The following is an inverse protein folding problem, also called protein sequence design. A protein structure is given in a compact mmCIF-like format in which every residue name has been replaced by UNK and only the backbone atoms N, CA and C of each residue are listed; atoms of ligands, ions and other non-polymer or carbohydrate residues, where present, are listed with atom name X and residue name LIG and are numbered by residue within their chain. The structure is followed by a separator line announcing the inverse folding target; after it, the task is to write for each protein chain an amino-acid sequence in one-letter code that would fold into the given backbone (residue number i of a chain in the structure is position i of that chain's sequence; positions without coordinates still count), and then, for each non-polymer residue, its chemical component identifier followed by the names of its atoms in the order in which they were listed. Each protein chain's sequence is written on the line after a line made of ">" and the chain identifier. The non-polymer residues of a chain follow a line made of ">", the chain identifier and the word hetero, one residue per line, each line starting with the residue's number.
data_IF_026398971934
#
_entry.id   IF_026398971934
#
_cell.length_a   1.000
_cell.length_b   1.000
_cell.length_c   1.000
_cell.angle_alpha   90.00
_cell.angle_beta   90.00
_cell.angle_gamma   90.00
#
_symmetry.space_group_name_H-M   'P 1'
#
loop_
_entity.id
_entity.type
_entity.pdbx_description
1 polymer ?
#
# COMPACT_ATOMS: atom_id res chain seq x y z
N UNK A 1 4.47 -10.15 -17.07
CA UNK A 1 5.18 -9.11 -16.91
C UNK A 1 4.49 -8.01 -16.32
N UNK A 2 3.98 -7.61 -15.38
CA UNK A 2 3.62 -7.07 -14.49
C UNK A 2 4.33 -7.02 -12.73
N UNK A 3 5.05 -8.36 -12.47
CA UNK A 3 5.57 -8.87 -11.15
C UNK A 3 6.79 -7.88 -11.35
N UNK A 4 7.83 -7.79 -12.76
CA UNK A 4 9.05 -7.11 -13.07
C UNK A 4 8.85 -5.76 -12.64
N UNK A 5 7.79 -4.92 -13.22
CA UNK A 5 7.62 -3.25 -13.30
C UNK A 5 7.60 -3.01 -11.80
N UNK A 6 7.22 -3.84 -11.03
CA UNK A 6 6.64 -3.50 -9.10
C UNK A 6 7.86 -3.56 -8.85
N UNK A 7 8.28 -4.89 -8.81
CA UNK A 7 10.00 -5.38 -8.35
C UNK A 7 10.71 -4.48 -8.59
N UNK A 8 11.11 -3.43 -9.65
CA UNK A 8 11.83 -2.22 -9.91
C UNK A 8 10.61 -1.14 -8.95
N UNK A 9 9.69 -0.74 -8.46
CA UNK A 9 9.06 0.54 -7.60
C UNK A 9 9.63 0.21 -5.54
N UNK A 10 9.44 -1.13 -5.57
CA UNK A 10 10.63 -1.20 -4.51
C UNK A 10 11.68 -0.80 -4.47
N UNK A 11 12.59 -1.83 -5.88
CA UNK A 11 13.90 -1.99 -5.72
C UNK A 11 14.60 -0.52 -6.16
N UNK A 12 13.98 0.18 -7.17
CA UNK A 12 14.49 1.68 -7.68
C UNK A 12 14.68 2.95 -6.43
N UNK A 13 13.54 2.51 -5.51
CA UNK A 13 13.56 3.96 -4.54
C UNK A 13 14.94 3.32 -3.58
N UNK A 14 15.55 2.50 -3.30
CA UNK A 14 16.59 1.78 -2.52
C UNK A 14 17.78 1.67 -2.97
N UNK A 15 17.57 2.02 -4.63
CA UNK A 15 19.09 1.73 -5.24
C UNK A 15 19.86 3.45 -5.38
N UNK A 16 19.20 4.06 -5.46
CA UNK A 16 19.38 5.66 -5.79
C UNK A 16 20.79 6.08 -5.13
N UNK A 17 21.60 5.41 -3.60
CA UNK A 17 22.46 6.24 -3.15
C UNK A 17 23.38 5.67 -2.03
N UNK A 18 23.61 4.37 -2.75
CA UNK A 18 25.10 3.65 -2.27
C UNK A 18 26.23 3.81 -3.06
N UNK A 19 27.09 4.36 -4.07
CA UNK A 19 28.27 4.18 -4.51
C UNK A 19 28.86 5.14 -3.67
N UNK A 20 29.79 4.69 -2.78
CA UNK A 20 31.08 5.06 -2.31
C UNK A 20 31.52 3.46 -1.77
N UNK A 21 32.38 3.16 -2.27
CA UNK A 21 33.59 2.22 -2.47
C UNK A 21 34.13 1.14 -1.28
N UNK A 22 34.15 -0.02 -1.48
CA UNK A 22 34.18 -1.27 -0.42
C UNK A 22 35.64 -1.54 -0.19
N UNK A 23 35.86 -1.58 1.43
CA UNK A 23 37.05 -2.16 2.00
C UNK A 23 36.22 -3.28 3.53
N UNK A 24 37.25 -4.14 3.11
CA UNK A 24 36.59 -5.67 4.06
C UNK A 24 36.07 -5.34 5.58
N UNK A 25 35.15 -5.13 5.77
CA UNK A 25 34.41 -5.76 7.41
C UNK A 25 33.56 -6.79 7.42
N UNK A 26 33.60 -7.74 7.77
CA UNK A 26 32.21 -9.09 8.44
C UNK A 26 31.08 -8.04 8.20
N UNK A 27 29.79 -8.97 7.23
CA UNK A 27 28.89 -8.00 7.67
C UNK A 27 27.65 -7.77 8.54
N UNK A 28 28.27 -7.15 9.60
CA UNK A 28 26.90 -6.86 10.56
C UNK A 28 26.04 -6.21 9.50
N UNK A 29 24.70 -6.60 9.81
CA UNK A 29 24.07 -5.96 8.54
C UNK A 29 23.34 -5.00 9.66
N UNK A 30 24.23 -3.71 8.88
CA UNK A 30 23.67 -1.84 9.47
C UNK A 30 22.74 -1.59 9.03
N UNK A 31 21.14 -1.66 9.53
CA UNK A 31 19.86 -1.47 9.75
C UNK A 31 19.91 -0.36 9.09
N UNK A 32 19.37 -0.32 7.54
CA UNK A 32 19.58 1.33 7.12
C UNK A 32 18.15 2.21 7.43
N UNK A 33 19.06 3.16 8.13
CA UNK A 33 17.59 4.15 8.66
C UNK A 33 17.50 5.11 7.52
N UNK A 34 16.17 4.93 7.59
CA UNK A 34 15.33 5.81 6.05
C UNK A 34 15.07 6.75 6.49
N UNK A 35 15.41 7.77 5.50
CA UNK A 35 14.81 9.24 6.00
C UNK A 35 12.77 9.48 5.87
N UNK A 36 12.06 10.32 6.68
CA UNK A 36 10.86 10.39 7.01
C UNK A 36 10.14 10.55 5.48
N UNK A 37 10.85 11.28 4.61
CA UNK A 37 9.97 11.29 3.13
C UNK A 37 9.71 9.91 2.36
N UNK A 38 10.91 9.18 2.68
CA UNK A 38 10.63 7.61 2.22
C UNK A 38 9.85 7.12 2.61
N UNK A 39 10.29 7.25 4.33
CA UNK A 39 9.08 6.26 5.36
C UNK A 39 7.61 6.39 4.76
N UNK A 40 7.34 7.94 4.91
CA UNK A 40 5.86 8.31 4.38
C UNK A 40 5.37 7.78 3.24
N UNK A 41 6.80 7.48 2.47
CA UNK A 41 6.25 6.69 0.61
C UNK A 41 5.91 5.54 0.78
N UNK A 42 6.54 5.02 1.00
CA UNK A 42 6.71 3.66 1.80
C UNK A 42 5.35 3.20 2.65
N UNK A 43 4.69 3.69 3.45
CA UNK A 43 3.62 3.93 4.18
C UNK A 43 2.40 4.34 3.34
N UNK A 44 2.40 5.37 1.91
CA UNK A 44 1.92 5.14 1.15
C UNK A 44 1.78 4.26 -0.08
N UNK A 45 2.49 3.92 -0.10
CA UNK A 45 2.64 2.41 -1.13
C UNK A 45 1.88 1.28 -0.65
N UNK A 46 2.15 0.74 0.43
CA UNK A 46 1.87 -0.26 1.16
C UNK A 46 0.07 -0.23 1.99
N UNK A 47 -0.32 0.87 1.59
CA UNK A 47 -1.95 1.47 1.88
C UNK A 47 -2.76 1.34 0.33
N UNK A 48 -1.75 1.66 -0.53
CA UNK A 48 -2.54 1.29 -2.27
C UNK A 48 -2.03 0.04 -2.53
N UNK A 49 -1.15 -0.58 -1.83
CA UNK A 49 -1.00 -2.44 -1.91
C UNK A 49 -1.43 -3.08 -0.99
N UNK A 50 -2.43 -2.89 -0.32
CA UNK A 50 -3.32 -3.50 0.66
C UNK A 50 -4.84 -4.50 -0.19
N UNK A 51 -4.54 -5.59 -0.43
CA UNK A 51 -5.25 -6.20 -0.82
C UNK A 51 -7.07 -6.37 -0.85
N UNK A 52 -7.54 -5.70 -1.33
CA UNK A 52 -9.34 -5.17 -1.51
C UNK A 52 -9.31 -6.71 -2.04
N UNK A 53 -10.63 -6.76 -0.93
CA UNK A 53 -11.13 -8.04 -1.15
C UNK A 53 -11.31 -9.04 -2.95
N UNK A 54 -10.98 -8.03 -3.64
CA UNK A 54 -11.97 -8.50 -5.00
C UNK A 54 -10.37 -7.99 -6.20
N UNK A 55 -9.02 -7.45 -5.72
CA UNK A 55 -8.06 -7.24 -6.73
C UNK A 55 -6.91 -8.28 -6.66
N UNK A 56 -6.54 -8.27 -7.34
CA UNK A 56 -5.23 -9.26 -8.12
C UNK A 56 -3.95 -9.80 -6.97
N UNK A 57 -3.29 -10.81 -7.04
CA UNK A 57 -2.62 -11.23 -6.59
C UNK A 57 -1.20 -10.96 -6.26
N UNK A 58 -1.21 -9.85 -5.52
CA UNK A 58 0.26 -9.25 -5.27
C UNK A 58 0.36 -9.15 -3.33
N UNK A 59 0.00 -10.35 -3.04
CA UNK A 59 0.43 -10.32 -1.12
C UNK A 59 1.57 -10.44 -0.91
N UNK A 60 2.29 -11.61 -1.80
CA UNK A 60 4.11 -11.43 -1.80
C UNK A 60 4.78 -10.42 -2.03
N UNK A 61 3.98 -9.20 -2.71
CA UNK A 61 4.27 -7.70 -2.93
C UNK A 61 4.49 -7.14 -1.51
N UNK A 62 3.14 -7.08 -1.60
CA UNK A 62 2.46 -6.62 -0.33
C UNK A 62 3.55 -6.86 1.05
N UNK A 63 3.57 -8.14 1.54
CA UNK A 63 4.90 -8.38 2.28
C UNK A 63 6.11 -8.02 2.58
N UNK A 64 6.85 -8.19 0.84
CA UNK A 64 8.09 -7.90 1.29
C UNK A 64 8.14 -6.07 1.48
N UNK A 65 7.28 -5.62 0.59
CA UNK A 65 7.53 -4.06 0.66
C UNK A 65 7.20 -3.66 2.15
N UNK A 66 6.27 -4.47 2.74
CA UNK A 66 5.84 -4.42 4.26
C UNK A 66 7.41 -5.08 5.50
N UNK A 67 8.30 -5.75 5.07
CA UNK A 67 9.11 -5.93 6.25
C UNK A 67 10.49 -4.95 5.23
N UNK A 68 10.37 -4.68 4.27
CA UNK A 68 11.39 -2.96 4.23
C UNK A 68 10.70 -2.25 5.03
N UNK A 69 9.87 -2.03 5.87
CA UNK A 69 9.57 -1.22 6.84
C UNK A 69 10.58 -1.02 8.18
N UNK A 70 11.03 -1.56 8.21
CA UNK A 70 11.90 -1.78 9.54
C UNK A 70 13.07 -0.75 9.22
N UNK A 71 13.68 -0.30 8.45
CA UNK A 71 14.00 1.29 8.30
C UNK A 71 13.36 2.06 8.95
N UNK A 72 12.30 2.07 8.94
CA UNK A 72 11.01 3.07 9.50
C UNK A 72 11.09 2.49 10.81
N UNK A 73 11.53 1.95 11.55
CA UNK A 73 10.68 1.83 12.83
C UNK A 73 10.90 2.94 14.16
N UNK A 74 11.83 3.57 13.70
CA UNK A 74 12.09 4.29 14.65
C UNK A 74 11.09 5.92 14.35
N UNK A 75 9.73 5.91 13.61
CA UNK A 75 8.90 6.55 13.85
C UNK A 75 7.62 5.98 13.87
N UNK A 76 7.37 4.35 13.55
CA UNK A 76 6.30 3.68 14.17
C UNK A 76 7.04 2.07 14.05
N UNK A 77 7.39 1.32 15.26
CA UNK A 77 7.17 0.18 15.04
C UNK A 77 6.66 -0.92 14.62
N UNK A 78 6.84 -1.39 13.26
CA UNK A 78 5.75 -2.57 12.73
C UNK A 78 6.46 -3.99 13.37
N UNK A 79 6.90 -4.29 14.17
CA UNK A 79 7.79 -5.54 14.85
C UNK A 79 6.69 -6.69 15.34
N UNK A 80 5.61 -6.20 15.82
CA UNK A 80 4.68 -7.34 16.39
C UNK A 80 4.12 -7.54 15.29
N UNK A 81 3.65 -6.79 14.14
CA UNK A 81 3.26 -6.78 12.97
C UNK A 81 3.74 -7.97 12.01
N UNK A 82 4.82 -7.94 11.93
CA UNK A 82 6.13 -8.79 11.37
C UNK A 82 6.27 -10.41 12.03
N UNK A 83 6.12 -10.33 13.23
CA UNK A 83 5.84 -11.81 13.84
C UNK A 83 4.78 -12.33 13.77
N UNK A 84 3.46 -11.23 14.09
CA UNK A 84 2.05 -12.02 13.46
C UNK A 84 2.88 -12.57 11.91
N UNK A 85 3.43 -12.29 10.84
CA UNK A 85 3.40 -12.92 9.63
C UNK A 85 4.35 -13.95 9.52
N UNK A 86 5.44 -14.01 10.28
CA UNK A 86 6.36 -15.02 10.39
C UNK A 86 5.61 -16.38 11.16
N UNK A 87 4.61 -15.92 12.20
CA UNK A 87 4.46 -16.51 12.92
C UNK A 87 2.87 -17.52 11.72
N UNK A 88 1.98 -16.83 11.06
CA UNK A 88 1.64 -17.42 9.54
C UNK A 88 2.42 -18.11 8.93
N UNK A 89 2.86 -17.51 8.25
CA UNK A 89 3.82 -18.11 7.36
C UNK A 89 4.86 -18.80 7.27
N UNK A 90 5.67 -18.92 8.23
CA UNK A 90 6.62 -19.72 8.75
C UNK A 90 8.08 -19.17 7.98
N UNK A 91 9.33 -19.26 8.63
CA UNK A 91 10.48 -18.52 8.19
C UNK A 91 10.65 -19.03 6.75
N UNK A 92 10.47 -20.34 6.65
CA UNK A 92 11.15 -21.06 5.18
C UNK A 92 10.32 -20.01 4.13
N UNK A 93 9.01 -19.77 4.28
CA UNK A 93 8.12 -19.53 3.04
C UNK A 93 8.61 -17.87 2.98
N UNK A 94 8.25 -17.55 4.24
CA UNK A 94 8.54 -15.91 4.55
C UNK A 94 10.53 -15.57 3.92
N UNK A 95 10.82 -16.39 4.39
CA UNK A 95 12.48 -16.50 3.71
C UNK A 95 12.52 -16.61 2.09
N UNK A 96 11.72 -17.35 1.02
CA UNK A 96 11.29 -17.34 -0.30
C UNK A 96 10.61 -16.26 -0.71
N UNK A 97 9.58 -15.82 -0.05
CA UNK A 97 8.52 -14.26 -0.46
C UNK A 97 9.93 -12.88 -0.26
N UNK A 98 10.53 -12.77 0.66
CA UNK A 98 11.92 -12.02 0.53
C UNK A 98 12.93 -11.78 -0.24
N UNK A 99 12.76 -13.35 -0.51
CA UNK A 99 14.19 -13.38 -1.73
C UNK A 99 13.40 -13.51 -3.65
N UNK A 100 12.23 -13.07 -3.33
CA UNK A 100 11.57 -13.23 -4.70
C UNK A 100 11.42 -14.74 -5.13
N UNK A 101 11.79 -15.36 -4.11
CA UNK A 101 11.57 -17.33 -4.63
C UNK A 101 10.11 -17.76 -4.76
N UNK A 102 9.23 -17.08 -4.73
CA UNK A 102 8.00 -17.01 -4.04
C UNK A 102 7.03 -18.14 -5.28
N UNK A 103 6.61 -19.10 -5.10
CA UNK A 103 5.75 -19.94 -6.04
C UNK A 103 4.40 -19.30 -5.85
N UNK A 104 3.44 -19.78 -7.05
CA UNK A 104 1.89 -18.97 -7.32
C UNK A 104 1.34 -19.72 -5.82
N UNK A 105 1.62 -20.99 -5.68
CA UNK A 105 1.10 -21.96 -3.92
C UNK A 105 1.36 -20.94 -2.45
N UNK A 106 2.78 -20.32 -2.95
CA UNK A 106 2.79 -19.41 -1.92
C UNK A 106 2.05 -18.36 -1.95
N UNK A 107 2.09 -17.91 -2.84
CA UNK A 107 1.32 -16.71 -3.03
C UNK A 107 0.04 -16.22 -2.36
N UNK A 108 -0.94 -17.83 -2.50
CA UNK A 108 -2.14 -18.24 -2.24
C UNK A 108 -1.80 -18.18 -0.46
N UNK A 109 -1.27 -18.55 0.28
CA UNK A 109 -1.16 -19.19 1.65
C UNK A 109 -0.43 -17.53 2.22
N UNK A 110 0.51 -16.49 1.07
CA UNK A 110 0.76 -15.17 1.20
C UNK A 110 -0.83 -14.29 1.29
N UNK A 111 -1.87 -14.43 0.73
CA UNK A 111 -3.00 -13.77 0.43
C UNK A 111 -3.82 -14.17 2.02
N UNK A 112 -3.64 -15.48 2.11
CA UNK A 112 -4.37 -15.82 3.32
C UNK A 112 -4.00 -15.03 4.59
N UNK A 113 -2.63 -15.11 4.65
CA UNK A 113 -1.83 -14.40 5.82
C UNK A 113 -2.53 -12.90 5.84
N UNK A 114 -2.21 -11.91 4.54
CA UNK A 114 -2.15 -11.00 4.92
C UNK A 114 -3.46 -10.31 4.91
N UNK A 115 -5.08 -11.52 4.46
CA UNK A 115 -6.12 -11.22 4.81
C UNK A 115 -6.82 -10.99 6.10
N UNK A 116 -6.10 -12.23 6.82
CA UNK A 116 -6.06 -12.78 8.34
C UNK A 116 -5.45 -11.42 9.00
N UNK A 117 -4.50 -10.30 8.41
CA UNK A 117 -3.81 -9.17 9.10
C UNK A 117 -4.03 -8.03 8.90
N UNK A 118 -5.34 -7.72 7.96
CA UNK A 118 -5.65 -6.54 7.00
C UNK A 118 -5.82 -5.34 7.58
N UNK A 119 -6.80 -5.90 8.79
CA UNK A 119 -7.57 -5.36 9.71
C UNK A 119 -7.09 -3.73 10.63
N UNK A 120 -6.18 -4.80 11.45
CA UNK A 120 -5.12 -5.00 12.48
C UNK A 120 -3.94 -4.13 11.83
N UNK A 121 -3.54 -4.45 10.62
CA UNK A 121 -2.50 -3.69 9.82
C UNK A 121 -2.49 -1.99 9.49
N UNK A 122 -3.99 -2.36 8.65
CA UNK A 122 -4.39 -0.77 8.47
C UNK A 122 -4.90 0.17 9.59
N UNK A 123 -4.63 -0.06 10.39
CA UNK A 123 -5.20 0.90 11.45
C UNK A 123 -3.83 1.78 11.82
N UNK A 124 -2.61 0.83 12.23
CA UNK A 124 -1.38 1.25 12.71
C UNK A 124 -0.61 1.79 11.34
N UNK A 125 -0.78 1.67 10.49
CA UNK A 125 -0.32 1.82 9.30
C UNK A 125 -0.76 3.03 8.99
N UNK A 126 -2.40 3.62 8.83
CA UNK A 126 -3.02 4.66 8.69
C UNK A 126 -2.38 5.40 10.18
N UNK A 127 -2.61 5.26 11.20
CA UNK A 127 -1.58 6.55 12.22
C UNK A 127 -0.37 6.64 12.21
N UNK A 128 0.34 6.12 11.30
CA UNK A 128 1.63 6.50 11.19
C UNK A 128 1.87 7.58 10.05
N UNK A 129 1.27 7.78 9.15
CA UNK A 129 0.88 8.86 8.55
C UNK A 129 0.72 10.54 8.69
N UNK A 130 1.20 11.17 8.23
CA UNK A 130 1.60 12.61 8.47
C UNK A 130 -0.01 13.14 8.32
N UNK A 131 -0.25 13.78 9.08
CA UNK A 131 -1.71 14.51 8.90
C UNK A 131 -2.39 14.71 7.89
N UNK A 132 -1.71 15.47 7.04
CA UNK A 132 -2.56 15.68 5.55
C UNK A 132 -2.31 14.44 4.61
N UNK A 133 -1.73 13.29 4.96
CA UNK A 133 -1.78 12.32 4.01
C UNK A 133 -2.83 11.50 4.88
N UNK A 134 -3.18 11.60 5.85
CA UNK A 134 -4.29 11.18 6.97
C UNK A 134 -5.47 11.59 6.43
N UNK A 135 -5.52 12.82 6.24
CA UNK A 135 -6.63 13.82 5.79
C UNK A 135 -7.40 12.98 4.17
N UNK A 136 -6.16 12.77 3.27
CA UNK A 136 -6.00 12.67 2.02
C UNK A 136 -6.87 11.26 1.90
N UNK A 137 -6.10 10.72 2.85
CA UNK A 137 -6.43 8.95 2.62
C UNK A 137 -8.73 9.11 3.12
N UNK A 138 -8.53 10.04 3.82
CA UNK A 138 -10.05 9.75 4.56
C UNK A 138 -10.68 10.64 3.80
N UNK A 139 -10.59 11.83 2.64
CA UNK A 139 -11.48 12.51 1.87
C UNK A 139 -11.28 11.42 0.36
N UNK A 140 -10.41 11.21 0.07
CA UNK A 140 -10.80 10.23 -1.03
C UNK A 140 -11.38 9.23 -0.91
N UNK A 141 -11.64 8.44 0.21
CA UNK A 141 -11.94 7.33 0.70
C UNK A 141 -13.81 7.34 0.98
N UNK A 142 -13.93 8.65 1.21
CA UNK A 142 -15.47 8.79 1.57
C UNK A 142 -15.84 9.73 0.22
N UNK A 143 -15.18 10.16 -1.06
CA UNK A 143 -15.50 10.67 -2.01
C UNK A 143 -15.77 9.25 -2.75
N UNK A 144 -14.71 8.33 -2.98
CA UNK A 144 -14.91 6.99 -3.90
C UNK A 144 -16.11 5.82 -3.24
N UNK A 145 -16.26 6.30 -1.63
CA UNK A 145 -17.56 5.30 -1.50
C UNK A 145 -18.98 6.32 -1.84
N UNK A 146 -18.79 7.62 -1.82
CA UNK A 146 -20.29 8.52 -2.09
C UNK A 146 -20.27 8.22 -3.64
N UNK A 147 -19.06 8.43 -4.51
CA UNK A 147 -19.45 8.13 -6.14
C UNK A 147 -20.13 6.91 -6.00
N UNK A 148 -19.17 5.80 -5.46
CA UNK A 148 -19.60 4.37 -5.85
C UNK A 148 -21.55 4.46 -5.67
N UNK A 149 -21.74 5.00 -4.42
CA UNK A 149 -22.85 4.87 -3.86
C UNK A 149 -24.14 5.50 -5.21
N UNK A 150 -23.41 6.82 -5.54
CA UNK A 150 -24.25 7.75 -6.49
C UNK A 150 -23.91 6.45 -7.96
N UNK A 151 -23.40 6.20 -8.48
CA UNK A 151 -22.84 5.31 -9.25
C UNK A 151 -24.23 4.36 -9.18
N UNK A 152 -24.29 3.27 -8.12
CA UNK A 152 -24.90 2.41 -8.15
C UNK A 152 -26.53 3.24 -8.08
N UNK A 153 -26.99 4.76 -7.79
CA UNK A 153 -28.04 5.27 -7.89
C UNK A 153 -28.70 5.35 -9.42
N UNK A 154 -27.06 6.22 -10.26
CA UNK A 154 -27.27 6.44 -11.16
C UNK A 154 -27.48 5.41 -12.26
N UNK A 155 -26.86 4.02 -12.60
CA UNK A 155 -27.34 3.07 -13.18
C UNK A 155 -28.69 2.89 -13.54
N UNK A 156 -29.38 3.26 -13.02
CA UNK A 156 -31.20 3.56 -13.38
C UNK A 156 -31.14 4.88 -14.37
N UNK A 157 -31.62 4.37 -15.49
CA UNK A 157 -31.98 5.30 -16.58
C UNK A 157 -32.35 6.45 -16.02
N UNK A 158 -33.01 6.61 -15.11
CA UNK A 158 -33.61 7.98 -14.40
C UNK A 158 -32.27 9.17 -13.40
N UNK A 159 -31.55 8.02 -13.26
CA UNK A 159 -30.58 8.93 -12.27
C UNK A 159 -29.40 9.82 -13.23
N UNK A 160 -28.75 9.44 -14.26
CA UNK A 160 -28.48 9.80 -15.31
C UNK A 160 -29.04 11.22 -16.00
N UNK A 161 -30.34 11.42 -15.89
CA UNK A 161 -31.32 12.47 -16.20
C UNK A 161 -30.72 13.79 -15.11
N UNK A 162 -31.66 13.02 -13.87
CA UNK A 162 -31.38 14.22 -12.77
C UNK A 162 -29.46 14.91 -12.63
N UNK A 163 -28.56 14.12 -13.04
CA UNK A 163 -27.33 14.32 -13.05
C UNK A 163 -26.89 15.51 -13.75
N UNK A 164 -27.31 15.03 -14.78
CA UNK A 164 -27.40 16.11 -15.94
C UNK A 164 -28.27 17.39 -16.28
N UNK A 165 -28.74 17.56 -15.69
CA UNK A 165 -29.60 18.65 -15.23
C UNK A 165 -29.49 19.60 -13.92
N UNK A 166 -28.99 19.15 -13.11
CA UNK A 166 -28.64 19.60 -12.17
C UNK A 166 -27.10 20.21 -12.86
N UNK A 167 -26.30 19.46 -13.21
CA UNK A 167 -24.78 20.55 -14.34
C UNK A 167 -25.22 21.24 -14.80
N UNK A 168 -26.23 21.15 -15.87
CA UNK A 168 -26.74 22.66 -17.37
C UNK A 168 -27.72 23.43 -16.27
N UNK A 169 -28.17 23.04 -15.01
CA UNK A 169 -28.21 24.74 -14.28
C UNK A 169 -27.72 24.86 -13.23
N UNK A 170 -26.21 24.72 -13.21
CA UNK A 170 -25.37 25.35 -12.39
C UNK A 170 -24.14 25.85 -13.67
N UNK A 171 -24.17 25.08 -14.86
CA UNK A 171 -23.98 26.06 -16.25
C UNK A 171 -24.69 27.13 -16.29
N UNK A 172 -25.81 27.36 -16.82
CA UNK A 172 -26.47 28.47 -16.91
C UNK A 172 -26.49 29.70 -15.72
N UNK A 173 -26.42 29.38 -14.16
CA UNK A 173 -26.18 30.31 -13.15
C UNK A 173 -24.34 31.05 -13.40
N UNK A 174 -23.69 30.32 -13.52
CA UNK A 174 -22.39 31.04 -13.81
C UNK A 174 -22.09 31.75 -15.11
N UNK A 175 -22.78 31.42 -15.89
CA UNK A 175 -22.70 32.88 -17.10
C UNK A 175 -23.73 33.96 -16.84
N UNK A 176 -24.56 33.77 -15.87
CA UNK A 176 -25.23 35.12 -15.29
C UNK A 176 -24.68 35.79 -14.15
N UNK A 177 -23.51 35.99 -13.93
CA UNK A 177 -22.38 36.38 -13.12
C UNK A 177 -21.63 37.18 -14.28
#
# INVERSE_FOLDING_TARGET
>A
IFRRKWSRICNKQTISKTMSKPEGSSPSKSVVVLDNEKCNSLYRVLIRLQPKVEQDMLSSAYIRCFFETVGCDHISNFSDQREDYRAKLGDDLLGRILNFEDTPSDEMRASQAVMLCTDLHERRLISSLNWTSWIQHYTVNKVEKTLASLMIISTGYAGMHYVFNTFRKFKENRLKK
#
